data_IF_461705500829
#
_entry.id   IF_461705500829
#
_cell.length_a   1.000
_cell.length_b   1.000
_cell.length_c   1.000
_cell.angle_alpha   90.00
_cell.angle_beta   90.00
_cell.angle_gamma   90.00
#
_symmetry.space_group_name_H-M   'P 1'
#
loop_
_entity.id
_entity.type
_entity.pdbx_description
1 polymer ?
#
# COMPACT_ATOMS: atom_id res chain seq x y z
N UNK A 1 -33.15 23.15 -59.22
CA UNK A 1 -32.10 24.09 -59.54
C UNK A 1 -32.29 25.14 -58.44
N UNK A 2 -31.11 24.93 -57.71
CA UNK A 2 -31.09 25.77 -56.55
C UNK A 2 -29.59 25.47 -55.82
N UNK A 3 -28.51 26.05 -56.61
CA UNK A 3 -27.29 26.00 -56.07
C UNK A 3 -26.65 26.28 -54.67
N UNK A 4 -25.78 25.56 -54.60
CA UNK A 4 -24.81 25.58 -52.89
C UNK A 4 -23.77 26.71 -53.34
N UNK A 5 -23.87 27.23 -52.51
CA UNK A 5 -22.76 28.48 -52.18
C UNK A 5 -22.32 28.57 -51.08
N UNK A 6 -21.77 27.30 -50.75
CA UNK A 6 -20.84 27.14 -49.63
C UNK A 6 -19.67 28.74 -49.28
N UNK A 7 -19.92 29.41 -48.58
CA UNK A 7 -18.88 30.39 -47.98
C UNK A 7 -17.52 30.59 -47.87
N UNK A 8 -16.90 30.69 -49.22
CA UNK A 8 -15.46 30.70 -48.88
C UNK A 8 -14.42 31.80 -48.43
N UNK A 9 -14.92 31.98 -47.30
CA UNK A 9 -14.33 32.98 -46.37
C UNK A 9 -13.13 32.55 -46.08
N UNK A 10 -12.25 32.45 -46.27
CA UNK A 10 -10.92 32.08 -45.21
C UNK A 10 -10.59 32.51 -43.44
N UNK A 11 -10.83 31.88 -42.74
CA UNK A 11 -10.32 32.56 -41.24
C UNK A 11 -9.43 33.56 -41.25
N UNK A 12 -9.25 34.48 -40.81
CA UNK A 12 -7.85 35.67 -40.60
C UNK A 12 -6.84 34.57 -39.92
N UNK A 13 -6.06 34.41 -40.63
CA UNK A 13 -4.48 33.72 -39.98
C UNK A 13 -4.12 34.14 -38.68
N UNK A 14 -4.28 33.56 -37.77
CA UNK A 14 -3.78 33.34 -36.27
C UNK A 14 -2.36 34.19 -36.37
N UNK A 15 -1.91 35.24 -36.03
CA UNK A 15 -0.81 35.86 -36.08
C UNK A 15 -0.25 34.96 -34.85
N UNK A 16 0.51 34.30 -35.50
CA UNK A 16 1.49 33.09 -34.22
C UNK A 16 2.66 33.65 -34.17
N UNK A 17 2.99 34.86 -33.46
CA UNK A 17 3.56 36.53 -33.20
C UNK A 17 3.98 36.11 -31.51
N UNK A 18 4.92 35.02 -31.66
CA UNK A 18 5.70 35.16 -29.97
C UNK A 18 6.32 36.78 -30.08
N UNK A 19 5.46 37.21 -29.08
CA UNK A 19 6.27 38.83 -29.27
C UNK A 19 8.06 38.56 -28.73
N UNK A 20 8.48 39.23 -29.86
CA UNK A 20 10.07 38.74 -29.68
C UNK A 20 10.13 40.31 -28.51
N UNK A 21 10.33 39.73 -27.40
CA UNK A 21 10.77 41.24 -26.13
C UNK A 21 11.90 41.90 -27.04
N UNK A 22 11.87 43.29 -27.19
CA UNK A 22 12.48 44.59 -27.45
C UNK A 22 13.62 44.95 -26.88
N UNK A 23 14.43 44.36 -26.81
CA UNK A 23 15.33 44.70 -26.25
C UNK A 23 17.01 43.81 -27.06
N UNK A 24 17.13 44.13 -28.56
CA UNK A 24 18.94 43.79 -28.69
C UNK A 24 19.28 45.04 -28.26
N UNK A 25 20.59 44.28 -27.65
CA UNK A 25 22.04 45.14 -27.18
C UNK A 25 22.60 44.16 -28.38
N UNK A 26 23.67 44.78 -29.41
CA UNK A 26 24.55 44.36 -29.73
C UNK A 26 25.64 43.93 -29.47
N UNK A 27 25.77 42.66 -28.44
CA UNK A 27 26.87 42.75 -27.57
C UNK A 27 28.57 42.78 -28.37
N UNK A 28 28.20 43.73 -27.52
CA UNK A 28 29.94 43.42 -27.08
C UNK A 28 29.90 43.42 -25.61
N UNK A 29 30.54 42.13 -25.70
CA UNK A 29 30.52 41.26 -24.10
C UNK A 29 31.05 42.63 -23.40
N UNK A 30 30.15 42.93 -22.17
CA UNK A 30 31.35 43.66 -21.02
C UNK A 30 30.83 42.82 -19.58
N UNK A 31 32.26 43.46 -19.24
CA UNK A 31 32.92 42.47 -18.09
C UNK A 31 31.58 42.42 -17.26
N UNK A 32 31.16 41.46 -16.10
CA UNK A 32 30.18 40.97 -15.32
C UNK A 32 29.81 42.36 -14.35
N UNK A 33 28.68 43.35 -14.30
CA UNK A 33 28.29 43.92 -13.31
C UNK A 33 27.09 42.92 -12.20
N UNK A 34 27.56 43.21 -11.15
CA UNK A 34 26.73 42.42 -10.45
C UNK A 34 24.97 42.28 -10.77
N UNK A 35 24.31 41.08 -11.13
CA UNK A 35 23.04 41.37 -11.53
C UNK A 35 21.96 41.77 -11.21
N UNK A 36 21.55 42.73 -11.49
CA UNK A 36 20.24 43.32 -10.76
C UNK A 36 19.23 41.88 -10.80
N UNK A 37 18.20 42.33 -9.88
CA UNK A 37 17.25 40.99 -9.51
C UNK A 37 16.19 40.66 -10.47
N UNK A 38 16.54 39.92 -11.71
CA UNK A 38 15.61 39.27 -12.37
C UNK A 38 14.82 38.25 -11.27
N UNK A 39 13.43 38.95 -11.58
CA UNK A 39 12.61 38.39 -10.70
C UNK A 39 12.02 36.89 -10.69
N UNK A 40 12.98 35.71 -10.48
CA UNK A 40 12.66 34.19 -10.10
C UNK A 40 12.72 34.82 -8.93
N UNK A 41 11.77 34.50 -8.27
CA UNK A 41 11.75 34.42 -6.80
C UNK A 41 13.19 33.69 -6.13
N UNK A 42 14.27 33.27 -5.34
CA UNK A 42 14.70 32.66 -4.70
C UNK A 42 14.13 31.07 -4.08
N UNK A 43 12.72 31.27 -3.92
CA UNK A 43 11.68 30.48 -3.26
C UNK A 43 11.83 29.48 -4.72
N UNK A 44 12.16 29.63 -5.98
CA UNK A 44 11.96 28.98 -7.15
C UNK A 44 13.22 28.18 -8.05
N UNK A 45 14.08 28.45 -7.34
CA UNK A 45 15.39 28.03 -7.73
C UNK A 45 15.02 26.54 -7.57
N UNK A 46 15.86 25.59 -8.58
CA UNK A 46 15.92 23.97 -8.15
C UNK A 46 16.94 23.75 -6.75
N UNK A 47 15.92 23.28 -6.09
CA UNK A 47 17.11 22.76 -4.90
C UNK A 47 18.23 22.20 -5.48
N UNK A 48 18.24 21.53 -6.16
CA UNK A 48 19.74 20.76 -6.95
C UNK A 48 20.83 21.96 -7.90
N UNK A 49 20.48 23.31 -7.80
CA UNK A 49 21.75 23.87 -8.43
C UNK A 49 22.61 24.29 -8.13
N UNK A 50 22.98 24.22 -6.96
CA UNK A 50 24.40 24.49 -6.42
C UNK A 50 25.26 22.91 -6.08
N UNK A 51 24.43 22.13 -6.60
CA UNK A 51 25.42 20.54 -6.47
C UNK A 51 25.68 20.10 -5.00
N UNK A 52 24.62 20.35 -3.95
CA UNK A 52 24.87 20.00 -2.39
C UNK A 52 23.89 19.52 -2.37
N UNK A 53 23.77 17.95 -2.91
CA UNK A 53 22.97 16.64 -2.86
C UNK A 53 22.79 16.59 -1.46
N UNK A 54 22.10 17.29 -0.52
CA UNK A 54 21.42 17.37 0.45
C UNK A 54 20.36 16.43 0.16
N UNK A 55 20.34 14.70 0.26
CA UNK A 55 19.94 13.67 0.45
C UNK A 55 18.07 14.26 1.00
N UNK A 56 16.99 14.08 0.24
CA UNK A 56 16.12 14.88 0.46
C UNK A 56 15.39 14.16 1.96
N UNK A 57 15.08 15.57 2.50
CA UNK A 57 14.80 15.35 3.86
C UNK A 57 14.40 14.21 4.98
N UNK A 58 14.75 13.28 4.09
CA UNK A 58 14.29 11.96 5.12
C UNK A 58 14.88 10.41 4.37
N UNK A 59 16.06 10.29 4.34
CA UNK A 59 16.31 8.85 3.77
C UNK A 59 16.03 8.44 2.97
N UNK A 60 16.62 7.41 2.51
CA UNK A 60 16.01 6.02 1.36
C UNK A 60 14.87 6.48 1.52
N UNK A 61 13.55 6.06 0.48
CA UNK A 61 12.06 5.77 0.63
C UNK A 61 12.08 4.29 0.97
N UNK A 62 13.09 3.55 0.63
CA UNK A 62 12.77 1.93 1.06
C UNK A 62 13.07 1.36 2.34
N UNK A 63 14.15 2.07 2.87
CA UNK A 63 14.62 1.62 4.45
C UNK A 63 14.90 2.65 5.24
N UNK A 64 14.83 3.85 5.07
CA UNK A 64 15.01 4.87 5.82
C UNK A 64 16.39 5.39 6.19
N UNK A 65 17.41 5.00 5.93
CA UNK A 65 18.48 5.20 5.92
C UNK A 65 18.89 6.26 4.73
N UNK A 66 19.83 7.38 5.40
CA UNK A 66 21.13 8.15 4.69
C UNK A 66 22.02 7.39 3.98
N UNK A 67 22.46 8.08 2.62
CA UNK A 67 23.88 7.81 2.14
C UNK A 67 23.35 6.98 0.64
N UNK A 68 22.40 6.57 0.47
CA UNK A 68 21.49 6.05 -0.82
C UNK A 68 20.50 6.44 -1.26
N UNK A 69 20.41 6.68 -2.86
CA UNK A 69 18.98 6.91 -3.82
C UNK A 69 18.08 4.88 -3.22
N UNK A 70 17.24 5.41 -3.47
CA UNK A 70 16.20 4.12 -3.21
C UNK A 70 16.42 3.31 -4.29
N UNK A 71 16.71 3.86 -5.10
CA UNK A 71 17.13 2.99 -6.54
C UNK A 71 18.73 1.99 -6.45
N UNK A 72 19.39 2.68 -5.62
CA UNK A 72 20.92 2.05 -5.10
C UNK A 72 20.89 1.51 -3.39
N UNK A 73 19.38 0.84 -3.13
CA UNK A 73 19.34 0.52 -1.81
C UNK A 73 19.55 -0.52 -1.98
N UNK A 74 19.84 -1.72 -1.31
CA UNK A 74 20.74 -2.52 -0.68
C UNK A 74 19.28 -3.42 -0.62
N UNK A 75 19.24 -4.50 -1.93
CA UNK A 75 18.10 -5.18 -2.17
C UNK A 75 16.78 -5.82 -0.69
N UNK A 76 16.41 -4.68 0.12
CA UNK A 76 15.29 -4.97 1.34
C UNK A 76 14.02 -5.17 0.57
N UNK A 77 13.45 -6.45 1.15
CA UNK A 77 12.05 -6.89 1.10
C UNK A 77 10.91 -5.93 1.55
N UNK A 78 9.87 -5.26 0.91
CA UNK A 78 9.44 -4.11 1.28
C UNK A 78 8.01 -5.06 2.62
N UNK A 79 8.13 -6.68 2.18
CA UNK A 79 7.50 -7.11 3.72
C UNK A 79 8.15 -7.47 5.04
N UNK A 80 9.12 -8.28 4.64
CA UNK A 80 9.50 -8.59 6.01
C UNK A 80 10.83 -7.51 6.82
N UNK A 81 11.56 -6.69 5.78
CA UNK A 81 12.26 -5.83 5.74
C UNK A 81 13.99 -6.56 5.98
N UNK A 82 13.78 -8.08 5.23
CA UNK A 82 15.28 -8.74 4.90
C UNK A 82 15.59 -8.96 3.86
N UNK A 83 16.78 -8.69 3.83
CA UNK A 83 18.06 -8.82 2.80
C UNK A 83 17.86 -9.59 1.25
N UNK A 84 18.28 -9.76 0.74
CA UNK A 84 18.30 -10.42 -0.71
C UNK A 84 17.18 -11.29 -1.42
N UNK A 85 15.61 -10.69 -1.43
CA UNK A 85 14.64 -10.71 -1.96
C UNK A 85 13.90 -9.87 -2.21
N UNK A 86 12.72 -9.88 -3.39
CA UNK A 86 11.64 -8.78 -3.59
C UNK A 86 10.90 -9.06 -2.43
N UNK A 87 9.58 -8.31 -2.15
CA UNK A 87 8.18 -8.68 -1.80
C UNK A 87 7.46 -9.74 -2.23
N UNK A 88 7.63 -9.99 -3.63
CA UNK A 88 7.29 -10.91 -4.48
C UNK A 88 7.58 -12.58 -3.69
N UNK A 89 8.89 -12.46 -3.87
CA UNK A 89 9.43 -13.89 -3.29
C UNK A 89 9.98 -13.94 -1.64
N UNK A 90 9.11 -12.95 -1.06
CA UNK A 90 8.98 -13.45 0.23
C UNK A 90 8.83 -14.41 0.86
N UNK A 91 9.16 -15.62 1.43
CA UNK A 91 8.91 -16.60 2.04
C UNK A 91 8.57 -16.31 3.47
N UNK A 92 8.88 -15.28 4.19
CA UNK A 92 8.32 -14.75 5.40
C UNK A 92 7.24 -14.79 5.57
N UNK A 93 6.31 -14.94 6.71
CA UNK A 93 4.87 -15.12 7.02
C UNK A 93 4.45 -13.95 6.76
N UNK A 94 3.68 -13.15 5.70
CA UNK A 94 2.75 -11.37 5.98
C UNK A 94 2.83 -11.22 7.09
N UNK A 95 2.03 -12.18 8.22
CA UNK A 95 2.14 -11.63 9.05
C UNK A 95 2.84 -10.82 10.15
N UNK A 96 4.33 -11.23 9.75
CA UNK A 96 5.20 -10.32 10.53
C UNK A 96 5.81 -9.15 10.49
N UNK A 97 5.40 -9.25 8.59
CA UNK A 97 5.41 -7.75 8.32
C UNK A 97 4.64 -6.76 8.75
N UNK A 98 3.22 -7.06 9.29
CA UNK A 98 2.01 -6.40 9.75
C UNK A 98 2.33 -5.94 11.72
N UNK A 99 3.10 -7.37 12.15
CA UNK A 99 3.54 -7.20 13.17
C UNK A 99 4.49 -6.00 13.46
N UNK A 100 5.68 -5.70 12.65
CA UNK A 100 6.61 -4.86 12.87
C UNK A 100 5.87 -3.52 12.61
N UNK A 101 5.36 -3.29 11.68
CA UNK A 101 4.53 -2.20 11.58
C UNK A 101 3.54 -1.74 12.19
N UNK A 102 2.79 -2.46 12.67
CA UNK A 102 1.46 -2.31 14.06
C UNK A 102 2.80 -2.14 15.50
N UNK A 103 4.19 -2.19 15.45
CA UNK A 103 4.96 -1.99 16.57
C UNK A 103 4.49 -3.09 17.49
N UNK A 104 4.28 -3.81 17.12
CA UNK A 104 3.10 -5.19 18.49
C UNK A 104 4.69 -5.74 19.03
N UNK A 105 4.60 -5.96 20.36
CA UNK A 105 5.83 -5.71 21.25
C UNK A 105 6.00 -7.38 21.19
N UNK A 106 6.96 -7.71 21.94
CA UNK A 106 6.96 -9.26 21.54
C UNK A 106 6.67 -9.36 23.47
N UNK A 107 4.66 -9.22 23.76
CA UNK A 107 5.01 -10.17 24.79
C UNK A 107 5.10 -11.44 25.24
N UNK A 108 5.08 -12.22 26.02
CA UNK A 108 4.53 -13.31 26.67
C UNK A 108 3.25 -13.82 26.12
N UNK A 109 2.78 -15.26 26.38
CA UNK A 109 1.75 -15.66 25.82
C UNK A 109 0.94 -15.24 26.99
N UNK A 110 1.13 -15.10 27.75
CA UNK A 110 -0.21 -14.90 29.10
C UNK A 110 -0.13 -13.39 29.41
N UNK A 111 0.86 -12.94 28.94
CA UNK A 111 1.08 -10.74 28.78
C UNK A 111 0.14 -10.52 27.99
N UNK A 112 0.36 -11.46 26.74
CA UNK A 112 -0.56 -11.30 25.89
C UNK A 112 -2.34 -11.51 25.63
N UNK A 113 -2.16 -12.34 26.42
CA UNK A 113 -3.35 -12.46 26.80
C UNK A 113 -4.23 -11.90 27.57
N UNK A 114 -3.76 -11.29 28.94
CA UNK A 114 -3.75 -10.56 29.75
C UNK A 114 -4.43 -9.10 29.23
N UNK A 115 -3.94 -8.73 27.70
CA UNK A 115 -4.21 -7.56 27.22
C UNK A 115 -5.17 -7.92 26.58
N UNK A 116 -5.41 -8.67 26.16
CA UNK A 116 -6.60 -9.38 25.37
C UNK A 116 -7.92 -9.13 26.31
N UNK A 117 -7.59 -9.96 27.24
CA UNK A 117 -9.02 -9.88 28.51
C UNK A 117 -8.86 -8.36 29.03
N UNK A 118 -8.02 -7.83 29.19
CA UNK A 118 -7.99 -6.14 29.51
C UNK A 118 -9.23 -5.46 28.63
N UNK A 119 -8.58 -5.37 27.29
CA UNK A 119 -9.03 -4.83 26.10
C UNK A 119 -10.37 -5.16 25.42
N UNK A 120 -10.78 -6.74 25.62
CA UNK A 120 -12.66 -6.55 25.80
C UNK A 120 -13.11 -6.08 26.32
N UNK A 121 -12.36 -6.08 27.56
CA UNK A 121 -13.39 -4.99 28.97
C UNK A 121 -13.58 -3.64 28.84
N UNK A 122 -13.00 -3.03 28.06
CA UNK A 122 -12.73 -1.58 27.56
C UNK A 122 -13.23 -1.34 26.43
N UNK A 123 -13.48 -2.35 25.55
CA UNK A 123 -14.78 -2.38 24.64
C UNK A 123 -13.45 -1.88 23.69
N UNK A 124 -12.39 -1.53 23.30
CA UNK A 124 -11.73 -0.98 21.93
C UNK A 124 -11.14 -2.18 21.18
N UNK A 125 -11.79 -1.81 19.94
CA UNK A 125 -11.70 -2.66 18.58
C UNK A 125 -10.17 -3.05 18.28
N UNK A 126 -9.74 -1.83 18.52
CA UNK A 126 -8.15 -1.56 17.81
C UNK A 126 -7.21 -2.41 19.09
N UNK A 127 -7.40 -1.98 20.34
CA UNK A 127 -6.45 -2.83 21.07
C UNK A 127 -6.79 -4.29 21.45
N UNK A 128 -8.03 -4.50 21.16
CA UNK A 128 -8.40 -6.19 21.34
C UNK A 128 -7.42 -6.74 19.94
N UNK A 129 -7.77 -6.12 18.92
CA UNK A 129 -6.90 -6.45 17.35
C UNK A 129 -5.74 -6.60 17.35
N UNK A 130 -5.09 -5.66 18.50
CA UNK A 130 -3.40 -5.76 18.56
C UNK A 130 -2.85 -6.59 19.98
N UNK A 131 -4.07 -6.63 20.60
CA UNK A 131 -3.44 -7.85 21.68
C UNK A 131 -3.35 -9.36 20.96
N UNK A 132 -4.61 -9.91 20.09
CA UNK A 132 -4.91 -10.83 19.61
C UNK A 132 -3.61 -11.14 18.33
N UNK A 133 -3.26 -10.09 18.04
CA UNK A 133 -2.10 -10.41 17.05
C UNK A 133 -0.90 -10.64 17.93
N UNK A 134 -0.90 -10.34 18.98
CA UNK A 134 0.86 -10.70 20.03
C UNK A 134 0.72 -11.96 20.58
N UNK A 135 -0.62 -12.51 20.53
CA UNK A 135 -1.19 -13.34 21.20
C UNK A 135 -0.82 -14.35 20.12
N UNK A 136 -0.98 -14.08 19.00
CA UNK A 136 -1.03 -14.90 17.49
C UNK A 136 0.77 -15.01 17.05
N UNK A 137 1.55 -13.99 17.08
CA UNK A 137 2.76 -13.67 17.38
C UNK A 137 3.53 -14.87 18.48
N UNK A 138 3.13 -15.24 19.42
CA UNK A 138 3.28 -15.69 20.65
C UNK A 138 2.97 -17.60 20.07
N UNK A 139 2.02 -17.70 19.66
CA UNK A 139 1.47 -19.01 18.81
C UNK A 139 1.34 -18.97 17.55
N UNK A 140 2.12 -19.20 16.64
CA UNK A 140 1.87 -19.26 15.43
C UNK A 140 1.03 -20.74 14.89
N UNK A 141 0.80 -21.35 15.81
CA UNK A 141 0.03 -23.12 16.29
C UNK A 141 -1.88 -22.53 16.32
N UNK A 142 -1.80 -21.26 16.21
CA UNK A 142 -3.34 -20.81 17.58
C UNK A 142 -3.96 -20.75 15.57
N UNK A 143 -5.31 -21.27 15.83
CA UNK A 143 -6.05 -21.17 14.48
C UNK A 143 -7.18 -20.24 15.22
N UNK A 144 -8.45 -19.62 13.72
CA UNK A 144 -9.48 -18.51 14.29
C UNK A 144 -10.23 -19.15 14.82
N UNK A 145 -10.49 -20.48 14.51
CA UNK A 145 -11.96 -21.60 15.06
C UNK A 145 -11.46 -21.68 17.28
N UNK A 146 -9.97 -21.91 17.36
CA UNK A 146 -9.65 -22.31 18.44
C UNK A 146 -10.01 -21.17 19.36
N UNK A 147 -9.17 -19.57 18.79
CA UNK A 147 -9.69 -18.51 19.40
C UNK A 147 -10.48 -18.27 19.57
N UNK A 148 -11.83 -18.61 18.22
CA UNK A 148 -13.41 -18.13 18.79
C UNK A 148 -13.83 -19.00 20.11
N UNK A 149 -13.52 -20.22 20.06
CA UNK A 149 -14.18 -21.08 21.03
C UNK A 149 -12.95 -20.50 22.65
N UNK A 150 -12.02 -20.60 22.76
CA UNK A 150 -11.67 -19.99 23.89
C UNK A 150 -12.54 -18.11 24.43
N UNK A 151 -12.59 -17.46 23.04
CA UNK A 151 -13.64 -16.22 23.54
C UNK A 151 -15.18 -16.34 24.06
N UNK A 152 -15.42 -17.42 23.63
CA UNK A 152 -16.98 -18.00 24.53
C UNK A 152 -16.96 -18.53 25.65
N UNK A 153 -15.73 -19.79 25.78
CA UNK A 153 -15.48 -19.91 27.32
C UNK A 153 -15.23 -18.63 28.02
N UNK A 154 -14.21 -17.59 27.76
CA UNK A 154 -13.62 -16.61 28.79
C UNK A 154 -14.98 -15.64 28.98
N UNK A 155 -16.52 -15.78 27.91
CA UNK A 155 -17.51 -14.72 27.91
C UNK A 155 -16.82 -13.31 27.72
N UNK A 156 -16.27 -13.37 26.46
CA UNK A 156 -16.21 -12.19 26.09
C UNK A 156 -17.41 -11.26 25.16
N UNK A 157 -16.91 -10.26 25.05
CA UNK A 157 -18.09 -9.23 24.15
C UNK A 157 -17.86 -9.29 23.12
N UNK A 158 -16.39 -9.48 22.21
CA UNK A 158 -15.79 -9.72 21.25
C UNK A 158 -16.36 -11.01 20.61
N UNK A 159 -16.81 -10.88 19.24
CA UNK A 159 -17.04 -11.49 18.04
C UNK A 159 -16.49 -11.77 17.17
N UNK A 160 -15.51 -12.79 17.20
CA UNK A 160 -14.93 -13.09 15.64
C UNK A 160 -15.93 -13.38 14.59
N UNK A 161 -16.14 -12.30 13.31
CA UNK A 161 -17.12 -12.75 12.37
C UNK A 161 -15.97 -13.14 11.04
N UNK A 162 -16.76 -14.26 10.03
CA UNK A 162 -15.55 -13.90 8.93
C UNK A 162 -16.77 -13.40 8.12
N UNK A 163 -16.54 -12.39 7.60
CA UNK A 163 -17.22 -11.79 6.59
C UNK A 163 -16.67 -11.83 4.97
N UNK A 164 -17.97 -12.28 4.61
CA UNK A 164 -17.52 -12.28 2.70
C UNK A 164 -17.43 -10.58 2.27
N UNK A 165 -16.51 -10.86 2.04
CA UNK A 165 -16.19 -8.86 1.36
C UNK A 165 -14.97 -9.18 0.09
N UNK A 166 -15.69 -8.64 -0.73
CA UNK A 166 -14.38 -8.35 -1.97
C UNK A 166 -13.38 -7.68 -1.38
N UNK A 167 -12.28 -8.41 -1.66
CA UNK A 167 -10.69 -7.56 -1.69
C UNK A 167 -10.34 -6.96 -2.72
N UNK A 168 -9.64 -6.14 -3.11
CA UNK A 168 -9.28 -5.13 -4.16
C UNK A 168 -7.98 -6.27 -4.50
N UNK A 169 -7.52 -6.43 -6.05
CA UNK A 169 -6.38 -7.21 -6.11
C UNK A 169 -4.77 -6.79 -6.09
N UNK A 170 -4.93 -6.14 -4.84
CA UNK A 170 -3.89 -5.51 -4.57
C UNK A 170 -3.42 -5.93 -3.43
N UNK A 171 -4.71 -6.38 -2.99
CA UNK A 171 -4.66 -7.01 -1.30
C UNK A 171 -4.86 -8.46 -1.45
N UNK A 172 -4.33 -9.19 -0.52
CA UNK A 172 -4.50 -10.41 -0.03
C UNK A 172 -4.66 -10.94 1.31
N UNK A 173 -5.57 -11.69 1.50
CA UNK A 173 -6.70 -12.07 2.52
C UNK A 173 -5.16 -13.24 3.01
N UNK A 174 -4.55 -13.10 4.24
CA UNK A 174 -4.04 -14.03 4.92
C UNK A 174 -3.74 -14.28 6.46
N UNK A 175 -4.53 -15.79 6.47
CA UNK A 175 -4.54 -16.08 7.85
C UNK A 175 -3.67 -15.99 8.86
N UNK A 176 -3.84 -16.03 10.52
CA UNK A 176 -2.35 -15.97 11.34
C UNK A 176 -1.63 -16.93 11.16
N UNK A 177 -1.88 -18.36 10.05
CA UNK A 177 -0.59 -19.23 10.10
C UNK A 177 0.14 -18.50 8.95
N UNK A 178 -0.30 -17.84 8.34
CA UNK A 178 0.48 -17.22 7.17
C UNK A 178 0.35 -17.62 5.74
N UNK A 179 -1.30 -18.96 5.89
CA UNK A 179 -1.72 -19.17 4.35
C UNK A 179 -2.18 -17.93 3.54
N UNK A 180 -1.58 -17.43 2.75
CA UNK A 180 -2.76 -16.69 1.57
C UNK A 180 -3.82 -16.68 0.82
N UNK A 181 -4.49 -16.14 0.23
CA UNK A 181 -5.84 -16.83 -0.51
C UNK A 181 -6.75 -17.32 -0.18
N UNK A 182 -7.17 -16.53 1.31
CA UNK A 182 -8.15 -17.02 2.40
C UNK A 182 -9.08 -16.29 1.61
N UNK A 183 -10.63 -17.00 2.13
CA UNK A 183 -11.92 -16.19 1.31
C UNK A 183 -12.61 -14.88 1.85
N UNK A 184 -12.48 -15.48 3.47
CA UNK A 184 -13.73 -14.39 4.09
C UNK A 184 -12.26 -13.58 4.94
N UNK A 185 -12.81 -12.10 5.26
CA UNK A 185 -12.38 -11.07 5.59
C UNK A 185 -12.80 -11.07 7.56
N UNK A 186 -11.47 -11.65 8.44
CA UNK A 186 -11.74 -11.50 10.00
C UNK A 186 -12.41 -10.02 10.24
N UNK A 187 -13.56 -9.89 10.83
CA UNK A 187 -13.77 -8.85 11.63
C UNK A 187 -13.52 -8.77 13.09
N UNK A 188 -13.61 -8.09 13.47
CA UNK A 188 -13.86 -8.04 15.02
C UNK A 188 -14.61 -7.27 15.11
N UNK A 189 -16.10 -7.34 15.97
CA UNK A 189 -16.94 -7.19 16.26
C UNK A 189 -17.76 -7.43 18.09
N UNK A 190 -18.16 -6.60 18.32
CA UNK A 190 -18.91 -6.61 19.96
C UNK A 190 -20.59 -7.28 19.83
N UNK A 191 -20.92 -7.94 18.81
CA UNK A 191 -22.23 -8.24 18.67
C UNK A 191 -22.26 -9.54 17.37
N UNK A 192 -23.13 -10.53 17.75
CA UNK A 192 -22.96 -11.83 16.62
C UNK A 192 -23.99 -11.35 15.47
N UNK A 193 -24.80 -10.30 15.79
CA UNK A 193 -25.90 -9.39 14.90
C UNK A 193 -24.73 -8.04 14.41
N UNK A 194 -24.85 -7.68 13.08
CA UNK A 194 -24.71 -6.55 12.42
C UNK A 194 -25.27 -5.23 12.96
N UNK A 195 -24.84 -4.93 12.69
CA UNK A 195 -25.21 -3.04 13.92
C UNK A 195 -25.49 -2.56 12.38
N UNK A 196 -25.07 -2.59 11.35
CA UNK A 196 -25.32 -1.75 10.16
C UNK A 196 -25.35 -2.05 8.69
N UNK A 197 -26.58 -1.37 8.12
CA UNK A 197 -27.18 -2.50 6.71
C UNK A 197 -25.62 -2.34 5.30
N UNK A 198 -25.06 -2.11 5.94
CA UNK A 198 -23.65 -1.72 5.29
C UNK A 198 -22.70 -3.25 5.54
N UNK A 199 -23.15 -3.44 6.67
CA UNK A 199 -22.35 -4.76 7.16
C UNK A 199 -22.99 -6.00 7.20
N UNK A 200 -24.32 -5.97 6.76
CA UNK A 200 -25.15 -7.38 6.99
C UNK A 200 -25.00 -7.82 5.17
N UNK A 201 -24.19 -7.37 4.64
CA UNK A 201 -23.99 -7.65 3.12
C UNK A 201 -22.17 -8.69 3.42
N UNK A 202 -22.68 -9.86 3.42
CA UNK A 202 -21.54 -10.92 3.34
C UNK A 202 -21.13 -11.98 5.03
N UNK A 203 -22.59 -11.32 5.56
CA UNK A 203 -22.35 -11.34 7.02
C UNK A 203 -22.98 -12.90 7.17
N UNK A 204 -22.28 -13.81 8.25
CA UNK A 204 -22.85 -15.04 8.01
C UNK A 204 -24.01 -15.66 9.10
N UNK A 205 -24.85 -16.30 8.60
CA UNK A 205 -26.42 -16.21 8.62
C UNK A 205 -26.35 -16.90 10.20
N UNK A 206 -25.57 -18.08 11.00
CA UNK A 206 -25.62 -18.77 11.87
C UNK A 206 -24.09 -18.33 12.39
N UNK A 207 -24.29 -18.71 14.03
CA UNK A 207 -22.83 -18.93 14.39
C UNK A 207 -21.68 -20.31 13.59
N UNK A 208 -22.42 -22.02 13.73
CA UNK A 208 -21.77 -22.66 13.08
C UNK A 208 -21.23 -22.15 11.65
N UNK A 209 -22.20 -21.42 10.82
CA UNK A 209 -21.51 -21.09 10.05
C UNK A 209 -20.06 -20.09 9.73
N UNK A 210 -20.71 -18.89 10.80
CA UNK A 210 -19.32 -18.08 11.04
C UNK A 210 -18.07 -19.39 11.50
N UNK A 211 -17.92 -20.36 12.21
CA UNK A 211 -16.90 -21.21 13.11
C UNK A 211 -16.23 -21.87 11.44
N UNK A 212 -17.40 -22.38 10.61
CA UNK A 212 -16.83 -23.02 9.39
C UNK A 212 -15.96 -21.61 8.72
N UNK A 213 -16.46 -20.74 8.31
CA UNK A 213 -16.03 -19.66 7.38
C UNK A 213 -14.53 -19.22 8.17
N UNK A 214 -14.60 -19.54 9.53
CA UNK A 214 -13.62 -18.80 10.16
C UNK A 214 -12.22 -19.66 10.23
N UNK A 215 -12.39 -20.92 9.68
CA UNK A 215 -11.29 -21.69 8.73
C UNK A 215 -10.44 -20.90 7.87
N UNK A 216 -11.63 -20.51 7.06
CA UNK A 216 -11.02 -19.81 5.95
C UNK A 216 -10.92 -18.44 6.04
N UNK A 217 -10.94 -17.61 7.22
CA UNK A 217 -10.85 -16.69 7.20
C UNK A 217 -9.41 -16.02 7.47
N UNK A 218 -9.12 -15.01 7.14
CA UNK A 218 -7.91 -14.32 7.46
C UNK A 218 -8.01 -12.55 7.43
N UNK A 219 -6.83 -11.93 7.97
CA UNK A 219 -6.78 -10.49 7.87
C UNK A 219 -6.38 -10.09 6.34
N UNK A 220 -6.92 -8.83 5.86
CA UNK A 220 -6.57 -8.66 4.89
C UNK A 220 -5.54 -7.52 4.45
N UNK A 221 -4.55 -8.19 3.77
CA UNK A 221 -3.06 -7.06 3.85
C UNK A 221 -2.67 -6.95 2.63
N UNK A 222 -1.54 -6.31 1.93
CA UNK A 222 -0.96 -5.73 1.27
C UNK A 222 -0.79 -6.64 0.31
N UNK A 223 -0.67 -7.06 -0.89
CA UNK A 223 -0.54 -7.94 -1.82
C UNK A 223 0.97 -7.90 -2.44
N UNK A 224 1.74 -6.10 -1.78
CA UNK A 224 2.53 -5.50 -2.59
C UNK A 224 2.38 -6.16 -4.62
N UNK A 225 1.38 -5.91 -4.91
CA UNK A 225 1.11 -5.90 -6.00
C UNK A 225 0.84 -4.43 -6.37
N UNK A 226 1.75 -3.95 -7.74
CA UNK A 226 1.37 -2.55 -8.32
C UNK A 226 0.40 -2.79 -9.29
N UNK A 227 -0.25 -1.91 -9.36
CA UNK A 227 -1.39 -1.82 -10.45
C UNK A 227 -0.61 -0.77 -11.30
N UNK A 228 -0.48 -0.85 -12.51
CA UNK A 228 -0.21 0.11 -13.64
C UNK A 228 -0.93 1.06 -13.91
N UNK A 229 -0.66 2.31 -13.62
CA UNK A 229 -1.07 3.98 -13.66
C UNK A 229 -2.31 3.56 -14.91
N UNK A 230 -1.44 3.83 -15.52
CA UNK A 230 -1.79 3.45 -17.33
C UNK A 230 -2.81 2.30 -17.74
N UNK A 231 -2.71 1.51 -17.71
CA UNK A 231 -3.69 0.28 -18.17
C UNK A 231 -4.35 -0.68 -16.95
N UNK A 232 -4.19 -0.39 -15.50
CA UNK A 232 -5.10 -0.78 -14.15
C UNK A 232 -4.57 -2.33 -14.27
N UNK A 233 -3.90 -2.89 -15.13
CA UNK A 233 -3.44 -4.47 -14.91
C UNK A 233 -2.24 -4.77 -13.70
N UNK A 234 -2.15 -5.39 -13.23
CA UNK A 234 -1.31 -5.61 -12.57
C UNK A 234 0.03 -5.92 -12.77
N UNK A 235 1.35 -5.16 -12.68
CA UNK A 235 2.42 -5.19 -13.24
C UNK A 235 3.39 -6.47 -12.26
N UNK A 236 2.89 -7.66 -13.39
CA UNK A 236 4.03 -8.73 -12.96
C UNK A 236 5.28 -7.90 -12.82
N UNK A 237 6.44 -8.29 -12.09
CA UNK A 237 7.54 -7.38 -12.05
C UNK A 237 8.13 -8.11 -13.17
N UNK A 238 9.30 -7.90 -13.69
CA UNK A 238 9.42 -8.21 -15.40
C UNK A 238 10.40 -9.38 -15.33
N UNK A 239 11.01 -10.20 -13.94
CA UNK A 239 11.81 -11.55 -13.73
C UNK A 239 11.26 -12.67 -14.65
N UNK A 240 10.53 -12.57 -15.44
CA UNK A 240 10.08 -13.33 -16.62
C UNK A 240 10.43 -12.58 -17.79
N UNK A 241 11.82 -12.31 -18.19
CA UNK A 241 11.90 -12.42 -19.48
C UNK A 241 11.37 -14.09 -19.97
N UNK A 242 10.41 -13.90 -20.82
CA UNK A 242 9.97 -14.98 -21.74
C UNK A 242 11.13 -14.54 -22.15
N UNK A 243 12.01 -16.03 -22.53
CA UNK A 243 12.54 -15.93 -23.75
C UNK A 243 11.76 -16.25 -25.18
N UNK A 244 11.86 -15.39 -25.93
CA UNK A 244 11.70 -15.34 -26.90
C UNK A 244 12.58 -15.74 -27.63
N UNK A 245 12.11 -17.04 -27.92
CA UNK A 245 13.12 -17.87 -28.41
C UNK A 245 12.89 -16.88 -30.38
N UNK A 246 13.58 -16.67 -30.62
CA UNK A 246 13.89 -15.56 -31.87
C UNK A 246 14.25 -17.10 -32.52
N UNK A 247 13.52 -17.90 -33.18
CA UNK A 247 13.88 -18.87 -34.14
C UNK A 247 14.39 -18.55 -35.41
N UNK A 248 15.39 -18.54 -35.49
CA UNK A 248 16.63 -18.60 -37.17
C UNK A 248 15.56 -19.75 -37.79
N UNK A 249 14.54 -18.99 -38.40
CA UNK A 249 14.34 -19.73 -39.29
C UNK A 249 15.06 -18.79 -40.52
N UNK A 250 15.65 -19.22 -41.34
CA UNK A 250 16.71 -19.37 -42.74
C UNK A 250 18.26 -19.31 -42.89
#
# INVERSE_FOLDING_TARGET
>A
MGSATWDDTPAPAADNSWKMDSGADDGAWKPDEPAEENGFSADNISKHHDGDFKAADGGCRRCGEDGHFARDCHNICAACKGEGHSAENCEVNRMHAMFADMKIEEVSSDEAWNNVVAADKEKDVDDIRRAVFAYAKAFPELTLVGLEATFREADFNTFLIAKEQEVSDTHTIVNFQGKPDQKYVLSFQFSARPRRVKFSEGWPTTPEENIERLAEAGVVMDGFVQKCRNCEQIVESLSKKKIIDHGTDV
#
